data_IF_451991631732
#
_entry.id   IF_451991631732
#
_cell.length_a   1.000
_cell.length_b   1.000
_cell.length_c   1.000
_cell.angle_alpha   90.00
_cell.angle_beta   90.00
_cell.angle_gamma   90.00
#
_symmetry.space_group_name_H-M   'P 1'
#
loop_
_entity.id
_entity.type
_entity.pdbx_description
1 polymer ?
#
# COMPACT_ATOMS: atom_id res chain seq x y z
N UNK A 1 -11.97 18.57 -37.24
CA UNK A 1 -11.89 17.37 -35.82
C UNK A 1 -11.03 16.54 -35.90
N UNK A 2 -10.66 16.57 -35.33
CA UNK A 2 -8.82 16.01 -35.16
C UNK A 2 -9.42 14.63 -35.25
N UNK A 3 -9.44 13.66 -36.26
CA UNK A 3 -8.97 11.90 -35.95
C UNK A 3 -8.55 11.98 -35.27
N UNK A 4 -9.12 11.20 -33.65
CA UNK A 4 -8.59 10.54 -33.02
C UNK A 4 -8.12 9.26 -32.94
N UNK A 5 -7.53 8.88 -34.22
CA UNK A 5 -7.43 6.96 -34.46
C UNK A 5 -5.78 7.12 -34.15
N UNK A 6 -5.31 6.32 -33.69
CA UNK A 6 -4.08 5.83 -33.54
C UNK A 6 -3.28 5.89 -35.24
N UNK A 7 -1.89 6.04 -35.65
CA UNK A 7 -1.32 6.02 -36.69
C UNK A 7 -0.58 4.89 -37.00
N UNK A 8 -0.69 3.64 -35.83
CA UNK A 8 -0.93 2.44 -35.90
C UNK A 8 -2.28 1.90 -36.35
N UNK A 9 -3.28 1.89 -36.40
CA UNK A 9 -4.54 1.67 -36.31
C UNK A 9 -5.11 1.76 -37.62
N UNK A 10 -4.48 3.22 -37.90
CA UNK A 10 -4.84 3.58 -39.47
C UNK A 10 -3.81 2.75 -40.93
N UNK A 11 -3.03 2.95 -40.38
CA UNK A 11 -1.92 1.74 -40.68
C UNK A 11 -2.36 0.37 -41.07
N UNK A 12 -2.67 0.12 -40.16
CA UNK A 12 -3.22 -1.21 -39.87
C UNK A 12 -4.54 -1.54 -41.45
N UNK A 13 -5.46 -1.22 -41.10
CA UNK A 13 -6.93 -0.41 -41.72
C UNK A 13 -6.39 -0.69 -43.48
N UNK A 14 -5.33 0.28 -43.41
CA UNK A 14 -4.84 0.38 -44.76
C UNK A 14 -4.40 -1.13 -45.37
N UNK A 15 -3.79 -1.90 -44.66
CA UNK A 15 -3.06 -3.23 -45.22
C UNK A 15 -4.34 -4.19 -45.25
N UNK A 16 -4.98 -3.97 -44.69
CA UNK A 16 -6.65 -5.33 -44.50
C UNK A 16 -7.06 -4.78 -45.75
N UNK A 17 -7.27 -3.13 -46.32
CA UNK A 17 -7.87 -2.94 -47.15
C UNK A 17 -7.34 -3.53 -48.20
N UNK A 18 -6.00 -3.40 -48.34
CA UNK A 18 -5.27 -4.04 -49.45
C UNK A 18 -5.32 -4.90 -49.67
N UNK A 19 -5.34 -5.79 -48.86
CA UNK A 19 -5.52 -7.58 -48.78
C UNK A 19 -6.73 -7.64 -49.37
N UNK A 20 -7.36 -6.99 -48.90
CA UNK A 20 -9.23 -7.79 -49.16
C UNK A 20 -9.05 -7.19 -50.69
N UNK A 21 -8.36 -5.39 -51.57
CA UNK A 21 -8.60 -5.43 -52.82
C UNK A 21 -8.10 -6.24 -53.93
N UNK A 22 -6.71 -6.87 -53.00
CA UNK A 22 -6.03 -7.76 -54.02
C UNK A 22 -7.14 -9.16 -54.16
N UNK A 23 -7.37 -9.64 -53.51
CA UNK A 23 -8.33 -10.89 -53.10
C UNK A 23 -9.59 -10.43 -54.16
N UNK A 24 -10.34 -9.50 -54.34
CA UNK A 24 -11.29 -9.08 -55.42
C UNK A 24 -10.53 -8.56 -56.66
N UNK A 25 -9.84 -8.34 -56.93
CA UNK A 25 -8.62 -8.34 -58.06
C UNK A 25 -8.26 -9.89 -58.66
N UNK A 26 -8.15 -10.59 -57.67
CA UNK A 26 -7.44 -12.16 -57.97
C UNK A 26 -8.83 -12.72 -58.47
N UNK A 27 -9.75 -12.71 -57.72
CA UNK A 27 -11.17 -12.94 -57.95
C UNK A 27 -12.09 -12.53 -59.68
N UNK A 28 -11.97 -11.37 -59.57
CA UNK A 28 -11.90 -10.61 -60.88
C UNK A 28 -11.29 -11.40 -62.03
N UNK A 29 -9.65 -11.80 -62.21
CA UNK A 29 -9.16 -12.41 -63.09
C UNK A 29 -9.28 -13.60 -63.30
N UNK A 30 -9.40 -14.36 -62.28
CA UNK A 30 -9.92 -15.84 -62.40
C UNK A 30 -11.34 -15.99 -63.06
N UNK A 31 -12.14 -15.33 -62.53
CA UNK A 31 -13.65 -15.58 -62.93
C UNK A 31 -14.19 -14.26 -63.84
N UNK A 32 -13.23 -14.87 -65.15
CA UNK A 32 -13.57 -13.29 -66.72
C UNK A 32 -15.25 -13.42 -67.08
N UNK A 33 -16.03 -14.96 -66.84
CA UNK A 33 -17.03 -15.36 -67.04
C UNK A 33 -18.11 -14.51 -66.62
N UNK A 34 -17.74 -14.82 -64.88
CA UNK A 34 -19.13 -13.94 -64.16
C UNK A 34 -19.56 -12.31 -64.33
N UNK A 35 -18.13 -11.58 -64.42
CA UNK A 35 -18.29 -10.31 -63.99
C UNK A 35 -19.33 -9.44 -65.61
N UNK A 36 -19.59 -10.14 -66.61
CA UNK A 36 -20.71 -9.53 -67.48
C UNK A 36 -21.91 -8.96 -66.57
N UNK A 37 -21.88 -9.02 -65.50
CA UNK A 37 -23.13 -9.47 -64.17
C UNK A 37 -23.25 -8.73 -63.28
N UNK A 38 -22.35 -7.65 -62.76
CA UNK A 38 -22.54 -6.98 -61.57
C UNK A 38 -21.26 -6.99 -60.67
N UNK A 39 -19.94 -6.91 -60.80
CA UNK A 39 -18.82 -6.68 -59.47
C UNK A 39 -18.53 -5.06 -60.41
N UNK A 40 -17.98 -4.37 -59.44
CA UNK A 40 -17.07 -3.54 -59.97
C UNK A 40 -15.74 -3.60 -61.05
N UNK A 41 -15.85 -2.68 -61.92
CA UNK A 41 -14.83 -2.81 -63.29
C UNK A 41 -13.37 -3.16 -62.51
N UNK A 42 -12.80 -4.23 -63.13
CA UNK A 42 -11.49 -4.25 -62.26
C UNK A 42 -10.19 -2.90 -62.91
N UNK A 43 -10.60 -2.74 -63.68
CA UNK A 43 -9.72 -0.84 -63.56
C UNK A 43 -10.28 0.08 -62.31
N UNK A 44 -11.57 -0.26 -61.88
CA UNK A 44 -11.73 0.07 -61.10
C UNK A 44 -10.80 0.00 -59.14
N UNK A 45 -10.59 -1.30 -59.27
CA UNK A 45 -10.29 -1.85 -58.07
C UNK A 45 -8.50 -1.66 -58.56
N UNK A 46 -7.98 -1.74 -59.26
CA UNK A 46 -6.48 -1.35 -59.34
C UNK A 46 -6.38 0.44 -59.12
N UNK A 47 -7.30 1.23 -59.71
CA UNK A 47 -7.26 2.68 -59.22
C UNK A 47 -7.12 2.77 -57.90
N UNK A 48 -8.39 1.92 -57.07
CA UNK A 48 -8.93 2.00 -55.71
C UNK A 48 -7.30 1.45 -55.24
N UNK A 49 -6.59 0.59 -55.45
CA UNK A 49 -5.39 -0.52 -54.50
C UNK A 49 -4.18 0.60 -54.95
N UNK A 50 -4.15 1.43 -56.19
CA UNK A 50 -3.03 2.94 -55.99
C UNK A 50 -3.06 3.83 -55.21
N UNK A 51 -5.00 4.02 -54.93
CA UNK A 51 -4.79 5.05 -54.14
C UNK A 51 -4.70 4.79 -52.56
N UNK A 52 -4.93 3.28 -52.44
CA UNK A 52 -4.75 2.49 -51.45
C UNK A 52 -3.06 2.93 -51.21
N UNK A 53 -2.49 2.56 -51.76
CA UNK A 53 -0.94 2.72 -51.75
C UNK A 53 -0.27 3.50 -51.39
N UNK A 54 -0.95 4.84 -51.63
CA UNK A 54 -0.27 6.15 -51.79
C UNK A 54 -0.67 6.85 -50.06
N UNK A 55 -2.00 5.88 -49.85
CA UNK A 55 -2.34 6.65 -48.45
C UNK A 55 -1.31 6.15 -47.41
N UNK A 56 -0.65 4.86 -47.48
CA UNK A 56 -0.28 3.81 -46.89
C UNK A 56 1.28 4.65 -46.59
N UNK A 57 1.70 4.94 -48.04
CA UNK A 57 2.98 6.31 -47.98
C UNK A 57 2.59 7.38 -47.51
N UNK A 58 1.70 8.42 -47.60
CA UNK A 58 1.56 9.07 -46.92
C UNK A 58 1.52 9.22 -45.12
N UNK A 59 1.28 7.90 -44.98
CA UNK A 59 1.22 7.63 -43.42
C UNK A 59 2.30 7.43 -42.92
N UNK A 60 3.19 6.92 -43.77
CA UNK A 60 4.61 6.31 -43.14
C UNK A 60 5.87 7.52 -43.94
N UNK A 61 5.06 8.18 -44.09
CA UNK A 61 6.00 9.66 -44.19
C UNK A 61 5.61 10.11 -42.63
N UNK A 62 4.59 9.71 -41.76
CA UNK A 62 4.08 11.09 -40.46
C UNK A 62 5.02 9.77 -39.26
N UNK A 63 5.40 8.76 -39.86
CA UNK A 63 5.90 7.73 -38.75
C UNK A 63 7.09 8.43 -37.89
N UNK A 64 7.74 9.14 -38.70
CA UNK A 64 9.15 9.53 -37.85
C UNK A 64 8.35 10.73 -36.82
N UNK A 65 8.03 11.45 -37.21
CA UNK A 65 7.75 12.40 -35.95
C UNK A 65 6.68 11.97 -35.10
N UNK A 66 5.72 11.18 -35.32
CA UNK A 66 4.88 10.12 -34.08
C UNK A 66 6.05 9.15 -33.13
N UNK A 67 7.27 9.25 -33.64
CA UNK A 67 8.18 8.27 -33.11
C UNK A 67 8.99 8.88 -32.30
N UNK A 68 9.13 10.69 -32.84
CA UNK A 68 9.78 11.53 -31.88
C UNK A 68 9.42 11.66 -30.85
N UNK A 69 7.81 12.06 -31.22
CA UNK A 69 7.11 12.29 -30.13
C UNK A 69 6.75 11.66 -28.90
N UNK A 70 7.02 9.72 -29.29
CA UNK A 70 6.67 8.90 -28.06
C UNK A 70 7.92 8.74 -27.48
N UNK A 71 8.92 9.17 -28.20
CA UNK A 71 10.37 9.21 -27.02
C UNK A 71 10.26 10.76 -26.39
N UNK A 72 10.26 12.00 -26.96
CA UNK A 72 9.50 12.71 -25.97
C UNK A 72 8.95 12.38 -24.57
N UNK A 73 7.88 12.19 -24.37
CA UNK A 73 6.92 11.58 -23.74
C UNK A 73 7.40 10.39 -22.95
N UNK A 74 8.15 9.05 -23.03
CA UNK A 74 8.57 8.40 -22.40
C UNK A 74 10.11 8.93 -21.57
N UNK A 75 10.56 10.15 -21.97
CA UNK A 75 11.80 11.11 -21.01
C UNK A 75 10.64 11.92 -20.45
N UNK A 76 10.12 12.63 -20.46
CA UNK A 76 8.98 13.43 -19.65
C UNK A 76 8.39 12.67 -18.74
N UNK A 77 8.42 11.50 -18.76
CA UNK A 77 7.34 10.23 -18.42
C UNK A 77 8.40 10.38 -16.85
N UNK A 78 9.64 9.50 -17.12
CA UNK A 78 10.53 9.34 -16.49
C UNK A 78 11.30 10.77 -15.72
N UNK A 79 11.38 12.20 -15.89
CA UNK A 79 11.30 13.03 -15.39
C UNK A 79 10.52 13.70 -14.24
N UNK A 80 9.43 12.73 -14.34
CA UNK A 80 7.75 12.98 -13.73
C UNK A 80 8.09 11.96 -12.90
N UNK A 81 8.62 10.92 -12.59
CA UNK A 81 8.76 9.75 -11.86
C UNK A 81 9.68 10.34 -11.03
N UNK A 82 10.74 10.69 -11.20
CA UNK A 82 12.15 10.98 -10.81
C UNK A 82 11.66 12.86 -9.90
N UNK A 83 10.77 13.23 -9.94
CA UNK A 83 10.54 14.54 -9.03
C UNK A 83 9.11 13.89 -8.55
N UNK A 84 8.59 13.10 -8.83
CA UNK A 84 7.15 12.41 -7.55
C UNK A 84 8.44 11.81 -6.58
N UNK A 85 9.44 11.01 -6.82
CA UNK A 85 10.40 10.53 -5.91
C UNK A 85 10.41 11.97 -4.99
N UNK A 86 11.30 12.25 -5.65
CA UNK A 86 11.66 13.60 -4.48
C UNK A 86 10.74 14.40 -3.54
N UNK A 87 9.30 14.41 -3.84
CA UNK A 87 8.51 14.92 -3.67
C UNK A 87 7.95 13.98 -2.47
N UNK A 88 7.74 13.47 -2.48
CA UNK A 88 7.25 11.82 -1.94
C UNK A 88 8.47 11.81 -0.43
N UNK A 89 9.70 11.98 -0.65
CA UNK A 89 10.30 11.84 0.49
C UNK A 89 10.65 13.49 0.87
N UNK A 90 10.51 14.49 0.61
CA UNK A 90 10.56 16.11 1.23
C UNK A 90 9.27 15.95 1.70
N UNK A 91 8.16 15.05 1.71
CA UNK A 91 6.41 15.55 2.20
C UNK A 91 6.91 14.43 3.47
N UNK A 92 7.74 13.24 3.43
CA UNK A 92 7.58 12.22 4.66
C UNK A 92 8.62 13.31 5.40
N UNK A 93 9.73 13.74 5.28
CA UNK A 93 10.77 14.71 6.17
C UNK A 93 9.65 15.74 6.71
N UNK A 94 8.92 16.07 5.75
CA UNK A 94 8.47 17.71 6.48
C UNK A 94 6.90 16.85 7.79
N UNK A 95 6.22 16.26 7.41
CA UNK A 95 5.52 15.00 8.18
C UNK A 95 6.26 14.70 9.29
N UNK A 96 7.58 14.38 9.40
CA UNK A 96 8.11 13.47 10.50
C UNK A 96 8.58 14.81 11.68
N UNK A 97 9.21 16.27 10.54
CA UNK A 97 9.66 17.29 11.70
C UNK A 97 8.68 17.81 12.15
N UNK A 98 7.05 18.06 11.79
CA UNK A 98 6.44 18.58 12.51
C UNK A 98 5.93 17.76 13.63
N UNK A 99 5.71 16.47 13.02
CA UNK A 99 5.56 15.18 14.14
C UNK A 99 6.67 15.57 15.56
N UNK A 100 8.03 15.49 15.35
CA UNK A 100 9.06 15.73 16.08
C UNK A 100 8.83 17.20 17.17
N UNK A 101 8.40 18.30 16.27
CA UNK A 101 8.15 20.00 17.10
C UNK A 101 6.67 19.81 17.30
N UNK A 102 5.91 18.59 17.39
CA UNK A 102 4.78 18.67 18.00
C UNK A 102 5.27 18.16 19.49
N UNK A 103 5.87 17.40 19.99
CA UNK A 103 6.51 16.46 20.74
C UNK A 103 7.71 16.89 21.53
N UNK A 104 8.16 17.96 21.08
CA UNK A 104 9.10 19.21 21.55
C UNK A 104 7.58 20.02 22.78
N UNK A 105 7.10 20.55 21.98
CA UNK A 105 6.15 21.56 22.38
C UNK A 105 5.04 20.47 23.39
N UNK A 106 4.44 19.37 23.38
CA UNK A 106 4.03 18.84 24.66
C UNK A 106 4.90 18.17 25.53
N UNK A 107 6.41 18.13 25.40
CA UNK A 107 7.37 17.92 26.93
C UNK A 107 7.43 19.49 27.28
N UNK A 108 7.48 20.61 26.88
CA UNK A 108 7.60 22.13 27.42
C UNK A 108 6.56 22.72 27.49
N UNK A 109 5.29 21.99 27.25
CA UNK A 109 4.11 21.99 27.75
C UNK A 109 4.12 21.70 29.28
N UNK A 110 4.89 20.15 29.45
CA UNK A 110 4.84 19.20 30.93
C UNK A 110 6.23 19.24 31.76
N UNK A 111 6.68 20.45 32.19
CA UNK A 111 8.54 20.02 32.41
C UNK A 111 8.63 18.84 33.43
N UNK A 112 9.42 18.35 33.29
CA UNK A 112 9.51 17.10 34.38
C UNK A 112 11.30 17.39 34.84
N UNK A 113 10.84 17.88 36.17
CA UNK A 113 12.60 17.70 36.75
C UNK A 113 13.61 16.41 36.70
N UNK A 114 14.65 16.91 36.12
CA UNK A 114 15.52 15.96 36.20
C UNK A 114 16.16 14.76 36.83
N UNK A 115 16.20 15.83 38.08
CA UNK A 115 16.21 15.00 39.39
C UNK A 115 15.54 13.86 39.52
N UNK A 116 14.24 14.10 39.25
CA UNK A 116 12.94 13.20 40.09
C UNK A 116 13.09 12.17 38.74
N UNK A 117 13.28 11.88 37.75
CA UNK A 117 13.37 11.84 36.48
C UNK A 117 14.96 9.85 36.84
N UNK A 118 16.00 10.81 37.16
CA UNK A 118 17.28 10.10 37.41
C UNK A 118 17.07 9.43 39.29
N UNK A 119 16.57 10.10 40.06
CA UNK A 119 16.06 8.99 41.28
C UNK A 119 15.25 7.80 41.01
N UNK A 120 13.79 8.08 39.78
CA UNK A 120 13.19 7.15 40.18
C UNK A 120 13.78 5.60 39.35
N UNK A 121 14.56 6.50 37.55
CA UNK A 121 15.07 5.66 37.11
C UNK A 121 16.24 4.69 37.85
N UNK A 122 17.00 5.25 38.42
CA UNK A 122 17.60 3.95 39.17
C UNK A 122 17.20 3.52 40.45
N UNK A 123 16.16 3.70 41.14
CA UNK A 123 14.88 3.17 41.70
C UNK A 123 14.06 1.82 41.40
N UNK A 124 14.20 1.99 39.40
CA UNK A 124 13.58 0.95 39.26
C UNK A 124 14.59 0.11 38.62
N UNK A 125 15.65 0.58 38.42
CA UNK A 125 16.86 -0.24 37.64
C UNK A 125 17.50 -1.15 38.97
N UNK A 126 17.41 -0.46 40.46
CA UNK A 126 17.28 -1.10 41.45
C UNK A 126 16.61 -2.10 42.13
N UNK A 127 15.50 -2.14 41.85
CA UNK A 127 14.58 -2.82 42.15
C UNK A 127 13.94 -4.15 40.72
N UNK A 128 15.12 -4.00 40.02
CA UNK A 128 14.68 -4.74 38.87
C UNK A 128 13.32 -4.92 38.13
N UNK A 129 13.02 -3.86 38.30
CA UNK A 129 11.40 -3.54 37.40
C UNK A 129 11.32 -3.12 36.23
N UNK A 130 12.53 -3.28 35.52
CA UNK A 130 12.63 -3.04 33.87
C UNK A 130 12.25 -4.21 32.92
N UNK A 131 12.51 -5.59 33.30
CA UNK A 131 11.58 -6.45 32.48
C UNK A 131 11.32 -8.10 33.23
N UNK A 132 10.49 -8.74 32.73
CA UNK A 132 10.38 -9.60 33.56
C UNK A 132 11.34 -11.06 33.12
N UNK A 133 12.06 -11.56 33.34
CA UNK A 133 12.34 -12.92 32.99
C UNK A 133 11.34 -13.98 32.99
N UNK A 134 11.54 -14.53 31.69
CA UNK A 134 10.69 -15.89 31.27
C UNK A 134 10.27 -16.61 31.73
N UNK A 135 11.04 -17.00 33.21
CA UNK A 135 11.18 -18.10 34.18
C UNK A 135 10.17 -17.94 35.05
N UNK A 136 9.59 -16.44 35.15
CA UNK A 136 9.04 -15.97 36.33
C UNK A 136 7.59 -16.78 36.44
N UNK A 137 7.30 -17.77 37.84
CA UNK A 137 5.91 -18.05 37.94
C UNK A 137 5.24 -17.25 38.99
N UNK A 138 4.04 -17.61 39.45
CA UNK A 138 2.99 -17.08 40.33
C UNK A 138 3.80 -17.61 41.68
N UNK A 139 3.61 -16.53 42.78
CA UNK A 139 4.86 -16.43 44.01
C UNK A 139 6.04 -16.83 43.91
N UNK A 140 6.81 -16.11 42.73
CA UNK A 140 8.27 -16.20 42.46
C UNK A 140 8.99 -15.07 43.34
N UNK A 141 9.57 -15.08 44.34
CA UNK A 141 10.23 -14.71 45.74
C UNK A 141 10.82 -13.89 44.30
N UNK A 142 11.69 -13.82 43.61
CA UNK A 142 12.31 -12.77 42.95
C UNK A 142 11.82 -11.91 41.94
N UNK A 143 10.49 -11.90 42.18
CA UNK A 143 9.69 -10.77 41.57
C UNK A 143 9.53 -9.24 42.15
N UNK A 144 9.73 -8.26 41.34
CA UNK A 144 9.70 -6.78 41.81
C UNK A 144 8.53 -6.56 42.11
N UNK A 145 7.37 -7.29 42.49
CA UNK A 145 5.81 -6.74 42.83
C UNK A 145 6.29 -7.35 44.29
N UNK A 146 4.90 -6.11 45.13
CA UNK A 146 4.69 -6.69 46.53
C UNK A 146 4.63 -8.22 46.88
N UNK A 147 5.59 -8.81 47.66
CA UNK A 147 5.58 -10.41 48.22
C UNK A 147 4.29 -10.43 48.71
N UNK A 148 3.62 -11.82 48.65
CA UNK A 148 2.48 -11.78 50.27
C UNK A 148 3.06 -11.02 51.57
N UNK A 149 3.99 -11.02 52.04
CA UNK A 149 3.65 -10.76 53.22
C UNK A 149 4.51 -9.36 53.39
N UNK A 150 4.73 -8.30 52.16
CA UNK A 150 4.83 -7.01 51.97
C UNK A 150 3.55 -6.16 51.85
N UNK A 151 2.64 -7.05 50.90
CA UNK A 151 1.10 -6.76 51.07
C UNK A 151 0.68 -7.19 52.33
N UNK A 152 0.91 -7.79 52.65
CA UNK A 152 -0.39 -8.32 54.14
C UNK A 152 0.37 -6.94 55.08
N UNK A 153 1.89 -6.81 55.49
CA UNK A 153 2.23 -5.01 55.58
C UNK A 153 1.57 -4.09 55.23
N UNK A 154 1.22 -3.73 54.34
CA UNK A 154 0.87 -2.79 53.24
C UNK A 154 -0.51 -1.70 54.45
N UNK A 155 -0.63 -0.49 53.99
CA UNK A 155 -1.51 0.02 54.77
C UNK A 155 -3.17 -0.38 54.19
N UNK A 156 -2.98 -1.25 52.29
CA UNK A 156 -4.33 -2.08 52.20
C UNK A 156 -4.64 -2.61 52.89
N UNK A 157 -3.47 -3.92 53.39
CA UNK A 157 -4.22 -4.89 53.83
C UNK A 157 -4.48 -4.77 55.94
N UNK A 158 -4.29 -3.36 56.09
CA UNK A 158 -4.12 -2.66 57.51
C UNK A 158 -6.02 -2.62 57.59
N UNK A 159 -6.57 -2.89 58.78
CA UNK A 159 -8.03 -3.52 58.98
C UNK A 159 -8.58 -1.81 58.94
N UNK A 160 -9.57 -1.50 57.79
CA UNK A 160 -10.07 0.17 57.25
C UNK A 160 -10.50 0.06 59.15
N UNK A 161 -10.22 1.20 59.73
CA UNK A 161 -10.53 1.63 61.12
C UNK A 161 -12.35 1.94 61.10
N UNK A 162 -13.11 1.19 59.86
CA UNK A 162 -14.51 1.60 60.06
C UNK A 162 -15.20 0.30 60.35
N UNK A 163 -15.90 -0.15 61.41
CA UNK A 163 -16.41 -1.45 61.48
C UNK A 163 -17.51 -1.41 60.34
N UNK A 164 -17.32 -2.14 59.24
CA UNK A 164 -17.95 -2.82 58.40
C UNK A 164 -17.75 -4.30 58.79
N UNK A 165 -18.83 -4.74 59.24
CA UNK A 165 -18.51 -6.40 59.46
C UNK A 165 -19.33 -6.70 58.01
N UNK A 166 -18.27 -6.93 56.82
CA UNK A 166 -18.16 -7.70 55.56
C UNK A 166 -17.26 -8.89 55.73
N UNK A 167 -18.04 -9.86 55.67
CA UNK A 167 -17.31 -11.68 55.63
C UNK A 167 -16.23 -11.43 54.77
N UNK A 168 -15.07 -11.51 54.91
CA UNK A 168 -13.56 -11.67 54.49
C UNK A 168 -14.05 -12.83 53.56
N UNK A 169 -14.43 -12.41 51.64
CA UNK A 169 -14.31 -13.59 51.02
C UNK A 169 -13.55 -14.64 51.05
N UNK A 170 -12.42 -14.01 51.65
CA UNK A 170 -11.15 -15.16 51.03
C UNK A 170 -11.27 -16.20 51.91
N UNK A 171 -12.20 -16.25 53.07
CA UNK A 171 -12.18 -17.17 54.05
C UNK A 171 -12.79 -18.44 53.22
N UNK A 172 -13.72 -18.63 51.97
CA UNK A 172 -14.54 -19.15 51.56
C UNK A 172 -14.00 -20.13 50.36
N UNK A 173 -12.53 -19.26 50.02
CA UNK A 173 -12.39 -20.58 48.91
C UNK A 173 -10.49 -21.56 49.90
N UNK A 174 -10.89 -21.27 51.15
CA UNK A 174 -9.67 -22.09 52.03
C UNK A 174 -10.78 -23.42 52.48
N UNK A 175 -12.06 -23.06 52.30
CA UNK A 175 -12.58 -24.43 53.02
C UNK A 175 -13.26 -25.28 52.24
N UNK A 176 -13.07 -25.06 50.46
CA UNK A 176 -13.72 -26.19 49.81
C UNK A 176 -12.80 -27.16 49.87
N UNK A 177 -11.56 -27.40 50.50
CA UNK A 177 -10.71 -28.88 50.47
C UNK A 177 -11.23 -29.65 51.70
N UNK A 178 -11.69 -28.91 52.36
CA UNK A 178 -12.60 -29.96 53.85
C UNK A 178 -13.36 -30.93 53.93
N UNK A 179 -14.30 -30.80 52.94
CA UNK A 179 -14.97 -31.94 52.74
C UNK A 179 -14.91 -32.90 51.42
N UNK A 180 -14.42 -33.43 51.39
CA UNK A 180 -14.69 -34.83 50.20
C UNK A 180 -13.57 -36.01 51.33
N UNK A 181 -14.19 -36.81 52.56
CA UNK A 181 -13.71 -38.29 52.44
C UNK A 181 -14.71 -38.38 53.71
N UNK A 182 -15.60 -38.93 53.38
CA UNK A 182 -16.73 -39.92 54.51
C UNK A 182 -17.63 -41.18 53.19
N UNK A 183 -17.34 -42.04 53.44
CA UNK A 183 -17.79 -43.54 52.44
C UNK A 183 -17.05 -44.77 53.42
#
# INVERSE_FOLDING_TARGET
>A
MTDCRSLRDCLLENVDDLDFIIKQILESLLNRDKHRRGNESLNSLVTLFEGRINEVKNLLGRVAEFRARENLIRQLEICVQERNEIIDNATTLVLQANNKIHSVRESEAHPVNSEVVIRLAHQISKNYSVSAPLYWQQGDPSRPFPTEPEFRASALAAPRTNPQVVPSTFSLLRQQHATVCSS
#
